data_IF_894449290693
#
_entry.id   IF_894449290693
#
_cell.length_a   1.000
_cell.length_b   1.000
_cell.length_c   1.000
_cell.angle_alpha   90.00
_cell.angle_beta   90.00
_cell.angle_gamma   90.00
#
_symmetry.space_group_name_H-M   'P 1'
#
loop_
_entity.id
_entity.type
_entity.pdbx_description
1 polymer ?
#
# COMPACT_ATOMS: atom_id res chain seq x y z
N UNK A 1 -54.58 -44.50 29.71
CA UNK A 1 -54.91 -44.56 28.83
C UNK A 1 -54.22 -43.83 27.48
N UNK A 2 -54.30 -44.19 26.47
CA UNK A 2 -54.80 -44.16 24.55
C UNK A 2 -54.51 -42.68 24.35
N UNK A 3 -53.83 -42.18 23.50
CA UNK A 3 -54.00 -42.68 21.46
C UNK A 3 -52.35 -41.86 21.31
N UNK A 4 -51.73 -43.33 20.82
CA UNK A 4 -50.83 -43.07 19.46
C UNK A 4 -51.22 -42.61 18.17
N UNK A 5 -50.90 -41.45 17.60
CA UNK A 5 -50.67 -41.06 16.22
C UNK A 5 -50.12 -40.70 15.25
N UNK A 6 -50.14 -41.75 14.15
CA UNK A 6 -48.55 -41.45 13.40
C UNK A 6 -49.34 -41.12 11.81
N UNK A 7 -48.72 -39.82 11.51
CA UNK A 7 -48.26 -39.62 10.29
C UNK A 7 -47.38 -39.56 9.30
N UNK A 8 -47.93 -40.15 8.42
CA UNK A 8 -46.50 -40.49 6.91
C UNK A 8 -46.52 -39.00 6.43
N UNK A 9 -45.35 -39.28 5.81
CA UNK A 9 -45.11 -38.08 4.90
C UNK A 9 -46.05 -38.06 3.29
N UNK A 10 -46.19 -37.78 2.68
CA UNK A 10 -47.13 -37.19 1.14
C UNK A 10 -46.49 -36.96 0.40
N UNK A 11 -45.16 -37.53 -0.18
CA UNK A 11 -45.16 -37.70 -2.12
C UNK A 11 -45.97 -37.51 -2.44
N UNK A 12 -45.58 -36.33 -3.18
CA UNK A 12 -46.19 -35.77 -4.55
C UNK A 12 -45.72 -36.30 -5.72
N UNK A 13 -46.29 -37.36 -6.81
CA UNK A 13 -45.39 -37.59 -7.74
C UNK A 13 -45.96 -36.56 -9.17
N UNK A 14 -45.36 -35.53 -9.39
CA UNK A 14 -45.39 -34.90 -10.88
C UNK A 14 -45.51 -35.53 -12.24
N UNK A 15 -46.36 -36.47 -12.77
CA UNK A 15 -46.81 -36.49 -14.18
C UNK A 15 -47.03 -35.93 -15.21
N UNK A 16 -45.77 -35.84 -15.72
CA UNK A 16 -45.77 -34.70 -17.22
C UNK A 16 -45.91 -35.71 -18.09
N UNK A 17 -47.31 -35.08 -18.96
CA UNK A 17 -47.97 -35.67 -20.11
C UNK A 17 -47.36 -35.21 -21.19
N UNK A 18 -46.87 -35.84 -21.85
CA UNK A 18 -46.19 -35.67 -23.71
C UNK A 18 -47.73 -35.66 -24.38
N UNK A 19 -48.50 -34.66 -25.32
CA UNK A 19 -48.92 -34.79 -25.82
C UNK A 19 -48.06 -34.73 -27.40
N UNK A 20 -48.38 -34.70 -28.61
CA UNK A 20 -47.84 -34.81 -29.46
C UNK A 20 -48.49 -34.30 -30.42
N UNK A 21 -48.52 -33.14 -30.90
CA UNK A 21 -49.46 -32.84 -32.46
C UNK A 21 -48.55 -32.25 -33.49
N UNK A 22 -48.21 -32.87 -34.17
CA UNK A 22 -47.74 -32.67 -35.86
C UNK A 22 -48.55 -30.80 -36.08
N UNK A 23 -48.01 -29.93 -36.54
CA UNK A 23 -48.53 -29.11 -37.19
C UNK A 23 -46.78 -28.29 -38.06
N UNK A 24 -46.19 -28.43 -39.08
CA UNK A 24 -45.68 -27.73 -39.81
C UNK A 24 -45.96 -26.23 -39.70
N UNK A 25 -45.32 -25.36 -39.23
CA UNK A 25 -45.07 -24.09 -39.07
C UNK A 25 -42.73 -23.33 -39.16
N UNK A 26 -42.85 -22.86 -39.57
CA UNK A 26 -41.77 -22.29 -40.19
C UNK A 26 -40.96 -21.72 -39.06
N UNK A 27 -39.68 -22.45 -38.67
CA UNK A 27 -38.92 -21.85 -38.20
C UNK A 27 -38.18 -20.34 -38.42
N UNK A 28 -38.70 -19.26 -37.70
CA UNK A 28 -38.32 -18.18 -37.45
C UNK A 28 -36.91 -18.19 -36.82
N UNK A 29 -35.50 -18.18 -36.97
CA UNK A 29 -34.43 -18.22 -35.83
C UNK A 29 -34.67 -16.91 -34.87
N UNK A 30 -35.33 -17.47 -34.00
CA UNK A 30 -35.33 -15.98 -33.18
C UNK A 30 -33.90 -16.61 -32.56
N UNK A 31 -32.96 -15.55 -33.00
CA UNK A 31 -31.79 -15.41 -32.26
C UNK A 31 -31.96 -14.92 -30.94
N UNK A 32 -32.05 -15.89 -29.39
CA UNK A 32 -31.98 -15.75 -28.75
C UNK A 32 -31.07 -15.31 -28.00
N UNK A 33 -30.38 -14.29 -27.49
CA UNK A 33 -29.21 -14.02 -27.92
C UNK A 33 -29.46 -13.66 -26.00
N UNK A 34 -29.48 -14.49 -25.23
CA UNK A 34 -30.25 -14.41 -23.60
C UNK A 34 -28.88 -15.12 -23.17
N UNK A 35 -27.79 -14.33 -22.87
CA UNK A 35 -27.02 -14.34 -22.25
C UNK A 35 -26.99 -15.32 -20.64
N UNK A 36 -26.13 -16.61 -20.99
CA UNK A 36 -26.57 -17.78 -19.88
C UNK A 36 -25.95 -17.13 -18.29
N UNK A 37 -26.93 -16.98 -17.69
CA UNK A 37 -26.78 -16.31 -16.30
C UNK A 37 -25.74 -17.85 -15.46
N UNK A 38 -24.68 -17.75 -15.20
CA UNK A 38 -24.12 -18.90 -14.37
C UNK A 38 -24.06 -18.26 -12.97
N UNK A 39 -23.83 -19.55 -11.82
CA UNK A 39 -23.56 -18.76 -10.61
C UNK A 39 -22.41 -19.69 -10.12
N UNK A 40 -22.02 -19.08 -9.11
CA UNK A 40 -20.43 -19.46 -8.64
C UNK A 40 -20.81 -19.41 -7.05
N UNK A 41 -20.81 -20.56 -6.59
CA UNK A 41 -20.63 -20.82 -4.85
C UNK A 41 -19.25 -20.37 -4.65
N UNK A 42 -18.89 -19.26 -3.55
CA UNK A 42 -17.70 -18.85 -3.24
C UNK A 42 -17.67 -19.18 -1.59
N UNK A 43 -16.42 -19.55 -1.03
CA UNK A 43 -15.74 -19.66 0.18
C UNK A 43 -14.37 -19.33 -0.22
N UNK A 44 -13.82 -19.22 1.39
CA UNK A 44 -12.68 -18.47 1.72
C UNK A 44 -11.79 -19.74 2.15
N UNK A 45 -10.61 -19.86 2.35
CA UNK A 45 -10.11 -20.38 3.27
C UNK A 45 -9.85 -20.52 4.86
N UNK A 46 -10.01 -21.30 5.27
CA UNK A 46 -10.31 -21.50 6.81
C UNK A 46 -8.90 -22.68 7.14
N UNK A 47 -7.72 -21.78 7.08
CA UNK A 47 -6.46 -22.32 8.01
C UNK A 47 -6.22 -21.76 9.46
N UNK A 48 -7.44 -21.71 10.04
CA UNK A 48 -7.19 -20.97 11.61
C UNK A 48 -6.61 -19.72 11.88
N UNK A 49 -5.93 -19.19 11.11
CA UNK A 49 -5.63 -18.03 10.82
C UNK A 49 -6.23 -16.86 10.45
N UNK A 50 -6.14 -15.69 11.05
CA UNK A 50 -7.27 -14.75 11.15
C UNK A 50 -6.92 -13.42 9.78
N UNK A 51 -7.47 -13.36 8.39
CA UNK A 51 -7.96 -12.04 7.90
C UNK A 51 -8.79 -12.15 6.82
N UNK A 52 -9.37 -11.39 7.05
CA UNK A 52 -11.02 -10.96 6.05
C UNK A 52 -11.49 -9.79 5.55
N UNK A 53 -12.23 -9.33 4.71
CA UNK A 53 -13.20 -8.60 4.22
C UNK A 53 -13.46 -8.11 4.98
N UNK A 54 -14.86 -8.29 5.52
CA UNK A 54 -14.99 -7.82 6.79
C UNK A 54 -14.80 -8.74 7.84
N UNK A 55 -14.50 -8.39 9.02
CA UNK A 55 -13.75 -9.42 9.90
C UNK A 55 -15.22 -9.41 10.53
N UNK A 56 -15.75 -10.43 11.19
CA UNK A 56 -16.71 -11.43 12.68
C UNK A 56 -16.28 -10.29 13.94
N UNK A 57 -17.30 -10.29 14.71
CA UNK A 57 -16.81 -10.09 15.97
C UNK A 57 -15.55 -10.85 16.78
N UNK A 58 -15.65 -11.96 16.26
CA UNK A 58 -14.56 -12.97 16.66
C UNK A 58 -12.85 -12.53 16.17
N UNK A 59 -12.88 -11.68 15.19
CA UNK A 59 -11.82 -11.76 13.99
C UNK A 59 -11.21 -12.94 13.55
N UNK A 60 -12.03 -13.87 13.30
CA UNK A 60 -11.97 -14.97 12.68
C UNK A 60 -12.41 -15.26 11.04
N UNK A 61 -13.92 -14.99 10.52
CA UNK A 61 -14.38 -15.57 9.88
C UNK A 61 -14.33 -14.00 8.92
N UNK A 62 -14.34 -14.41 7.74
CA UNK A 62 -14.53 -13.40 6.56
C UNK A 62 -16.28 -13.17 6.11
N UNK A 63 -16.66 -12.33 6.11
CA UNK A 63 -17.72 -12.16 5.35
C UNK A 63 -18.16 -11.35 4.27
N UNK A 64 -18.82 -11.67 3.46
CA UNK A 64 -18.84 -11.38 1.88
C UNK A 64 -20.01 -10.19 2.12
N UNK A 65 -19.79 -8.83 1.10
CA UNK A 65 -20.70 -7.70 1.77
C UNK A 65 -21.09 -7.92 0.30
N UNK A 66 -22.65 -6.24 0.36
CA UNK A 66 -23.04 -6.20 -0.72
C UNK A 66 -22.37 -5.17 -1.61
N UNK A 67 -21.96 -5.50 -2.55
CA UNK A 67 -21.32 -4.53 -3.74
C UNK A 67 -19.86 -5.69 -4.12
N UNK A 68 -19.73 -6.80 -3.48
CA UNK A 68 -18.16 -7.14 -3.69
C UNK A 68 -18.67 -7.93 -4.97
N UNK A 69 -17.45 -8.08 -5.86
CA UNK A 69 -17.58 -8.74 -7.11
C UNK A 69 -15.98 -9.51 -7.63
N UNK A 70 -16.20 -9.84 -8.45
CA UNK A 70 -15.07 -10.88 -8.58
C UNK A 70 -15.16 -11.55 -10.23
N UNK A 71 -13.56 -11.29 -10.80
CA UNK A 71 -12.79 -11.53 -11.98
C UNK A 71 -13.09 -12.99 -12.16
N UNK A 72 -14.19 -13.74 -13.13
CA UNK A 72 -14.25 -15.01 -13.24
C UNK A 72 -13.52 -15.53 -14.94
N UNK A 73 -12.23 -15.83 -14.70
CA UNK A 73 -11.70 -16.26 -15.86
C UNK A 73 -12.57 -17.93 -16.17
N UNK A 74 -12.97 -18.58 -17.52
CA UNK A 74 -13.06 -19.45 -18.14
C UNK A 74 -11.84 -19.79 -19.55
N UNK A 75 -12.00 -21.16 -20.17
CA UNK A 75 -11.49 -21.85 -21.21
C UNK A 75 -11.20 -20.04 -22.49
N UNK A 76 -12.05 -19.34 -22.48
CA UNK A 76 -12.42 -18.45 -23.28
C UNK A 76 -11.38 -17.14 -22.88
N UNK A 77 -10.42 -17.61 -21.60
CA UNK A 77 -9.86 -16.35 -20.83
C UNK A 77 -10.36 -14.94 -20.81
N UNK A 78 -11.74 -15.08 -20.78
CA UNK A 78 -12.60 -13.40 -21.29
C UNK A 78 -12.64 -12.96 -19.25
N UNK A 79 -12.43 -11.43 -19.44
CA UNK A 79 -12.71 -11.60 -17.88
C UNK A 79 -14.01 -10.98 -17.79
N UNK A 80 -14.53 -11.80 -16.81
CA UNK A 80 -16.45 -11.97 -16.61
C UNK A 80 -16.15 -11.36 -15.30
N UNK A 81 -17.37 -10.31 -15.11
CA UNK A 81 -17.92 -9.43 -13.84
C UNK A 81 -18.94 -10.37 -13.10
N UNK A 82 -18.63 -10.97 -11.82
CA UNK A 82 -19.98 -11.70 -11.33
C UNK A 82 -19.44 -11.19 -9.89
N UNK A 83 -21.15 -10.73 -9.48
CA UNK A 83 -21.70 -9.76 -8.37
C UNK A 83 -22.38 -10.77 -6.97
N UNK A 84 -21.83 -10.05 -6.17
CA UNK A 84 -22.51 -10.83 -5.10
C UNK A 84 -24.34 -10.98 -4.78
N UNK A 85 -24.88 -11.91 -5.16
CA UNK A 85 -25.96 -11.88 -4.56
C UNK A 85 -26.69 -11.45 -3.38
N UNK A 86 -27.67 -10.77 -3.11
CA UNK A 86 -27.82 -9.80 -2.13
C UNK A 86 -28.20 -10.82 -0.49
N UNK A 87 -28.52 -11.97 -0.66
CA UNK A 87 -28.99 -13.07 0.44
C UNK A 87 -27.50 -13.25 1.05
N UNK A 88 -26.48 -13.51 0.20
CA UNK A 88 -25.06 -13.11 0.71
C UNK A 88 -24.37 -12.67 1.70
N UNK A 89 -25.11 -11.39 1.76
CA UNK A 89 -24.61 -10.21 2.54
C UNK A 89 -24.37 -10.57 4.10
N UNK A 90 -22.80 -10.58 4.99
CA UNK A 90 -22.88 -11.02 5.79
C UNK A 90 -22.26 -12.12 6.04
N UNK A 91 -22.69 -13.70 5.51
CA UNK A 91 -22.06 -14.95 5.05
C UNK A 91 -20.50 -14.92 4.75
N UNK A 92 -19.94 -16.33 5.17
CA UNK A 92 -18.73 -16.45 4.92
C UNK A 92 -18.38 -17.47 3.45
N UNK A 93 -19.79 -17.71 2.82
CA UNK A 93 -20.21 -18.67 2.02
C UNK A 93 -20.66 -17.41 1.02
N UNK A 94 -20.18 -17.11 0.03
CA UNK A 94 -21.27 -16.36 -0.75
C UNK A 94 -21.64 -16.53 -2.05
N UNK A 95 -22.43 -16.72 -2.95
CA UNK A 95 -23.65 -16.86 -4.16
C UNK A 95 -22.81 -15.40 -4.57
N UNK A 96 -22.26 -16.16 -6.21
CA UNK A 96 -21.97 -14.81 -7.57
C UNK A 96 -22.83 -15.13 -8.67
N UNK A 97 -23.27 -14.32 -8.84
CA UNK A 97 -24.04 -14.63 -10.28
C UNK A 97 -23.63 -13.49 -11.28
N UNK A 98 -23.30 -13.67 -12.70
CA UNK A 98 -22.99 -13.36 -13.89
C UNK A 98 -23.20 -13.99 -15.09
N UNK A 99 -22.46 -13.00 -16.64
CA UNK A 99 -22.84 -13.85 -17.60
C UNK A 99 -21.80 -14.10 -18.43
N UNK A 100 -21.22 -14.75 -19.24
CA UNK A 100 -19.92 -15.08 -19.80
C UNK A 100 -19.19 -16.52 -19.66
N UNK A 101 -19.01 -16.56 -18.36
CA UNK A 101 -17.88 -18.26 -17.67
C UNK A 101 -18.85 -19.11 -17.74
N UNK A 102 -19.07 -20.11 -18.84
CA UNK A 102 -19.63 -20.98 -19.22
C UNK A 102 -19.54 -22.61 -18.77
N UNK A 103 -17.80 -22.76 -18.98
CA UNK A 103 -17.27 -23.93 -19.38
C UNK A 103 -15.89 -24.00 -18.61
N UNK A 104 -15.49 -24.59 -17.26
CA UNK A 104 -14.53 -24.72 -16.79
C UNK A 104 -13.43 -25.05 -17.09
N UNK A 105 -11.95 -25.31 -16.96
CA UNK A 105 -12.06 -25.12 -15.39
C UNK A 105 -11.62 -23.34 -15.37
N UNK A 106 -12.51 -22.90 -14.46
CA UNK A 106 -12.13 -21.68 -14.14
C UNK A 106 -11.34 -20.77 -13.39
N UNK A 107 -10.78 -19.37 -13.43
CA UNK A 107 -9.77 -18.64 -12.30
C UNK A 107 -10.51 -17.61 -11.64
N UNK A 108 -10.61 -17.30 -10.60
CA UNK A 108 -11.56 -16.49 -10.24
C UNK A 108 -10.23 -15.50 -9.21
N UNK A 109 -10.48 -14.28 -9.81
CA UNK A 109 -9.68 -12.70 -8.27
C UNK A 109 -11.23 -12.35 -8.07
N UNK A 110 -10.61 -12.23 -7.33
CA UNK A 110 -11.35 -11.25 -5.91
C UNK A 110 -10.59 -9.73 -5.47
N UNK A 111 -10.22 -8.42 -5.47
CA UNK A 111 -12.10 -8.18 -5.79
C UNK A 111 -11.88 -8.13 -7.03
N UNK A 112 -13.32 -7.66 -8.05
CA UNK A 112 -13.36 -7.88 -9.51
C UNK A 112 -12.33 -6.42 -10.27
N UNK A 113 -11.39 -7.18 -10.84
CA UNK A 113 -10.45 -5.85 -11.26
C UNK A 113 -10.64 -6.26 -12.98
N UNK A 114 -11.36 -4.89 -13.34
CA UNK A 114 -11.62 -4.96 -15.68
C UNK A 114 -10.52 -5.01 -16.01
N UNK A 115 -9.26 -4.57 -15.74
CA UNK A 115 -8.16 -4.86 -16.37
C UNK A 115 -7.28 -6.17 -16.43
N UNK A 116 -8.10 -7.14 -15.33
CA UNK A 116 -7.58 -8.25 -15.57
C UNK A 116 -7.22 -9.30 -16.08
N UNK A 117 -5.83 -9.65 -16.67
CA UNK A 117 -5.77 -11.03 -17.56
C UNK A 117 -5.39 -11.90 -16.98
N UNK A 118 -6.07 -13.26 -17.69
CA UNK A 118 -5.73 -14.52 -17.65
C UNK A 118 -4.47 -14.94 -18.66
N UNK A 119 -3.04 -15.20 -18.02
CA UNK A 119 -2.15 -15.32 -18.81
C UNK A 119 -1.95 -16.80 -19.63
N UNK A 120 -1.45 -17.21 -20.40
CA UNK A 120 -1.46 -18.84 -20.44
C UNK A 120 -0.29 -19.79 -19.63
N UNK A 121 0.61 -19.07 -18.67
CA UNK A 121 1.12 -19.81 -17.72
C UNK A 121 0.46 -20.09 -16.37
N UNK A 122 -0.95 -19.57 -16.89
CA UNK A 122 -2.01 -19.37 -15.59
C UNK A 122 -1.88 -18.69 -14.26
N UNK A 123 -1.16 -17.37 -14.67
CA UNK A 123 -0.94 -16.08 -14.15
C UNK A 123 -2.06 -15.20 -14.18
N UNK A 124 -2.74 -14.33 -13.40
CA UNK A 124 -3.20 -13.26 -13.33
C UNK A 124 -2.92 -12.16 -13.56
N UNK A 125 -2.62 -11.34 -14.66
CA UNK A 125 -1.62 -10.24 -14.43
C UNK A 125 -2.57 -8.85 -14.51
N UNK A 126 -2.28 -7.48 -14.23
CA UNK A 126 -2.96 -6.28 -14.07
C UNK A 126 -3.84 -6.09 -12.50
N UNK A 127 -3.38 -6.80 -12.00
CA UNK A 127 -3.71 -6.72 -10.43
C UNK A 127 -3.11 -5.43 -9.96
N UNK A 128 -3.67 -4.60 -8.96
CA UNK A 128 -3.08 -3.80 -8.46
C UNK A 128 -3.26 -4.09 -6.85
N UNK A 129 -2.23 -4.23 -5.88
CA UNK A 129 -2.34 -3.96 -5.27
C UNK A 129 -2.11 -2.78 -4.30
N UNK A 130 -3.34 -1.84 -3.64
CA UNK A 130 -2.80 -0.35 -3.89
C UNK A 130 -1.64 0.28 -2.84
N UNK A 131 -1.10 1.13 -3.12
CA UNK A 131 -0.36 1.66 -1.85
C UNK A 131 -0.88 2.58 -1.24
N UNK A 132 -1.97 3.17 -1.24
CA UNK A 132 -3.28 3.87 -0.46
C UNK A 132 -4.43 3.22 -0.23
N UNK A 133 -4.26 3.02 0.94
CA UNK A 133 -5.71 2.21 1.69
C UNK A 133 -6.47 2.92 2.41
N UNK A 134 -8.08 2.26 2.26
CA UNK A 134 -8.75 2.95 3.27
C UNK A 134 -9.20 2.13 4.48
N UNK A 135 -8.77 2.81 5.95
CA UNK A 135 -8.86 3.15 7.18
C UNK A 135 -10.34 2.62 7.82
N UNK A 136 -10.19 1.31 7.69
CA UNK A 136 -11.42 0.84 8.33
C UNK A 136 -11.14 0.18 9.66
N UNK A 137 -12.59 0.24 10.68
CA UNK A 137 -12.00 0.36 12.17
C UNK A 137 -12.22 -0.91 12.18
N UNK A 138 -11.65 -1.86 13.16
CA UNK A 138 -11.74 -3.42 12.52
C UNK A 138 -11.88 -4.06 11.76
N UNK A 139 -10.97 -3.42 10.68
CA UNK A 139 -11.15 -4.38 9.47
C UNK A 139 -10.14 -3.67 8.28
N UNK A 140 -9.81 -3.65 7.05
CA UNK A 140 -8.96 -3.50 5.79
C UNK A 140 -9.84 -3.01 4.85
N UNK A 141 -9.18 -2.39 3.74
CA UNK A 141 -9.82 -2.36 2.72
C UNK A 141 -10.15 -3.25 1.98
N UNK A 142 -11.35 -3.65 1.25
CA UNK A 142 -11.52 -4.58 0.55
C UNK A 142 -10.90 -4.56 -0.86
N UNK A 143 -10.51 -3.44 -1.03
CA UNK A 143 -10.05 -2.69 -2.25
C UNK A 143 -8.32 -3.97 -2.39
N UNK A 144 -7.89 -3.84 -1.38
CA UNK A 144 -6.87 -4.49 -0.74
C UNK A 144 -6.46 -5.88 -0.38
N UNK A 145 -7.66 -6.32 -0.29
CA UNK A 145 -8.24 -8.11 -0.12
C UNK A 145 -7.83 -9.18 -1.05
N UNK A 146 -6.71 -8.97 -1.85
CA UNK A 146 -6.13 -9.20 -3.10
C UNK A 146 -6.30 -11.11 -2.68
N UNK A 147 -7.07 -12.01 -3.42
CA UNK A 147 -7.62 -13.48 -3.60
C UNK A 147 -7.85 -14.20 -5.06
N UNK A 148 -7.50 -15.29 -4.51
CA UNK A 148 -7.49 -16.15 -5.69
C UNK A 148 -8.31 -17.30 -5.53
N UNK A 149 -8.69 -17.87 -7.01
CA UNK A 149 -9.40 -19.62 -6.60
C UNK A 149 -8.98 -20.24 -8.24
N UNK A 150 -9.17 -21.38 -7.72
CA UNK A 150 -9.21 -22.20 -8.84
C UNK A 150 -9.94 -23.40 -8.78
N UNK A 151 -10.75 -23.81 -10.02
CA UNK A 151 -11.43 -25.12 -9.91
C UNK A 151 -12.01 -25.17 -11.09
N UNK A 152 -12.48 -26.94 -10.68
CA UNK A 152 -12.89 -27.37 -12.62
C UNK A 152 -14.67 -27.37 -12.43
N UNK A 153 -14.96 -26.83 -11.27
CA UNK A 153 -16.53 -26.63 -11.19
C UNK A 153 -16.88 -25.17 -10.71
N UNK A 154 -17.78 -24.40 -10.42
CA UNK A 154 -18.39 -23.69 -10.14
C UNK A 154 -18.42 -23.21 -8.75
N UNK A 155 -17.65 -24.33 -7.84
CA UNK A 155 -17.79 -23.91 -6.06
C UNK A 155 -15.97 -23.64 -6.27
N UNK A 156 -16.13 -22.30 -5.82
CA UNK A 156 -14.72 -22.00 -5.49
C UNK A 156 -14.64 -21.50 -4.17
N UNK A 157 -12.74 -22.25 -4.04
CA UNK A 157 -12.46 -21.58 -2.48
C UNK A 157 -11.04 -20.66 -2.62
N UNK A 158 -11.71 -19.35 -2.35
CA UNK A 158 -10.12 -18.20 -2.01
C UNK A 158 -9.03 -18.47 -1.77
N UNK A 159 -8.13 -17.85 -1.92
CA UNK A 159 -6.78 -18.35 -1.33
C UNK A 159 -6.16 -16.78 -1.35
N UNK A 160 -6.06 -15.96 0.25
CA UNK A 160 -5.13 -14.72 -0.30
C UNK A 160 -4.02 -14.69 -0.80
N UNK A 161 -3.70 -14.05 -1.67
CA UNK A 161 -2.46 -13.39 -2.24
C UNK A 161 -1.79 -12.06 -1.40
N UNK A 162 -2.45 -11.82 -0.23
CA UNK A 162 -1.39 -11.37 0.78
C UNK A 162 -1.84 -11.44 1.94
N UNK A 163 -1.16 -10.94 3.10
CA UNK A 163 -1.26 -10.76 4.35
C UNK A 163 -1.51 -9.87 5.33
N UNK A 164 -1.67 -9.28 6.48
CA UNK A 164 -1.56 -8.03 7.09
C UNK A 164 -1.26 -7.89 7.97
N UNK A 165 -1.11 -6.32 8.28
CA UNK A 165 -0.45 -5.87 9.65
C UNK A 165 -1.68 -5.57 10.16
N UNK A 166 -2.04 -5.98 11.18
CA UNK A 166 -2.36 -5.19 12.75
C UNK A 166 -1.93 -4.14 13.49
N UNK A 167 -2.85 -2.92 13.66
CA UNK A 167 -1.90 -1.62 14.11
C UNK A 167 -3.51 -1.31 15.65
N UNK A 168 -2.63 -1.07 16.62
CA UNK A 168 -4.23 -0.28 17.28
C UNK A 168 -2.94 0.91 18.10
N UNK A 169 -3.01 2.42 17.58
CA UNK A 169 -3.02 3.55 17.91
C UNK A 169 -3.48 3.58 19.53
N UNK A 170 -3.36 4.43 20.07
CA UNK A 170 -4.22 4.91 21.35
C UNK A 170 -4.38 6.63 21.33
N UNK A 171 -4.50 6.96 19.96
CA UNK A 171 -4.42 8.25 19.83
C UNK A 171 -4.73 8.01 18.30
N UNK A 172 -5.41 9.59 18.05
CA UNK A 172 -6.38 9.72 16.86
C UNK A 172 -5.40 10.16 15.55
N UNK A 173 -5.39 9.90 14.52
CA UNK A 173 -4.40 10.14 13.48
C UNK A 173 -5.20 9.91 12.11
N UNK A 174 -4.27 10.70 10.93
CA UNK A 174 -5.46 10.96 10.17
C UNK A 174 -4.41 9.57 9.04
N UNK A 175 -3.47 8.91 9.21
CA UNK A 175 -2.55 7.90 8.09
C UNK A 175 -1.72 7.51 9.21
N UNK A 176 -1.68 6.16 8.84
CA UNK A 176 -0.54 5.15 9.17
C UNK A 176 0.28 4.91 7.74
N UNK A 177 1.72 5.12 7.81
CA UNK A 177 2.09 4.90 6.57
C UNK A 177 3.27 3.32 6.77
N UNK A 178 3.84 2.40 6.16
CA UNK A 178 4.25 1.63 6.51
C UNK A 178 4.93 2.05 5.05
N UNK A 179 6.54 1.68 5.69
CA UNK A 179 7.60 2.41 4.44
C UNK A 179 8.91 0.97 4.74
N UNK A 180 9.20 0.49 3.68
CA UNK A 180 10.27 -0.43 3.50
C UNK A 180 11.63 0.34 3.81
N UNK A 181 12.56 -0.17 4.15
CA UNK A 181 14.26 0.66 4.63
C UNK A 181 14.60 1.39 3.28
N UNK A 182 14.32 0.25 1.83
CA UNK A 182 15.13 0.69 0.90
C UNK A 182 14.33 0.32 0.07
N UNK A 183 14.43 0.24 -1.55
CA UNK A 183 14.03 -0.09 -2.90
C UNK A 183 13.78 -1.53 -3.46
N UNK A 184 13.99 -2.59 -2.65
CA UNK A 184 14.44 -3.98 -2.85
C UNK A 184 13.39 -4.59 -2.69
N UNK A 185 12.28 -4.44 -1.81
CA UNK A 185 11.28 -5.24 -1.67
C UNK A 185 10.23 -4.30 -1.43
N UNK A 186 8.97 -4.13 -3.25
CA UNK A 186 8.11 -3.81 -3.16
C UNK A 186 6.94 -3.74 -2.17
N UNK A 187 6.01 -3.08 -1.58
CA UNK A 187 4.81 -3.01 -0.65
C UNK A 187 3.59 -3.36 -1.44
N UNK A 188 3.24 -2.09 -2.77
CA UNK A 188 2.50 -2.28 -3.15
C UNK A 188 2.78 -2.04 -5.11
N UNK A 189 1.59 -1.61 -5.96
CA UNK A 189 2.05 -1.60 -7.02
C UNK A 189 0.82 -2.62 -8.22
N UNK A 190 1.35 -2.25 -9.39
CA UNK A 190 0.98 -3.70 -10.20
C UNK A 190 1.82 -4.79 -10.45
N UNK A 191 0.80 -5.88 -10.56
CA UNK A 191 1.63 -6.81 -10.63
C UNK A 191 1.01 -8.03 -11.21
N UNK A 192 1.39 -8.87 -10.81
CA UNK A 192 0.08 -10.38 -11.26
C UNK A 192 0.10 -11.48 -10.17
N UNK A 193 -0.88 -11.94 -9.84
CA UNK A 193 -0.82 -12.95 -8.88
C UNK A 193 -0.59 -14.33 -9.54
N UNK A 194 0.82 -15.15 -8.95
CA UNK A 194 1.40 -16.37 -9.34
C UNK A 194 0.13 -17.58 -8.49
N UNK A 195 0.04 -18.19 -9.42
CA UNK A 195 -0.75 -19.71 -8.94
C UNK A 195 -0.30 -21.01 -9.22
N UNK A 196 1.07 -20.85 -9.52
CA UNK A 196 1.17 -22.33 -10.25
C UNK A 196 1.26 -23.18 -8.08
N UNK A 197 1.78 -22.82 -7.29
CA UNK A 197 1.20 -23.28 -6.19
C UNK A 197 -0.63 -23.20 -6.06
N UNK A 198 -1.19 -23.52 -5.74
CA UNK A 198 -2.60 -23.03 -5.73
C UNK A 198 -2.74 -22.98 -4.23
N UNK A 199 -2.39 -23.55 -3.90
CA UNK A 199 -2.12 -23.61 -1.83
C UNK A 199 -1.65 -22.55 -1.55
N UNK A 200 -0.39 -21.78 -2.28
CA UNK A 200 0.15 -20.89 -1.89
C UNK A 200 0.49 -19.66 -3.19
N UNK A 201 -0.57 -18.71 -3.36
CA UNK A 201 -0.44 -17.58 -3.96
C UNK A 201 0.55 -16.42 -3.58
N UNK A 202 0.64 -15.99 -4.85
CA UNK A 202 1.57 -14.64 -3.72
C UNK A 202 1.31 -13.85 -5.31
N UNK A 203 1.39 -12.58 -5.05
CA UNK A 203 1.79 -11.20 -6.04
C UNK A 203 3.79 -10.84 -6.05
N UNK A 204 3.76 -11.10 -7.63
CA UNK A 204 4.81 -11.26 -8.16
C UNK A 204 4.65 -9.43 -9.15
N UNK A 205 5.52 -8.83 -8.29
CA UNK A 205 6.03 -7.64 -8.80
C UNK A 205 7.58 -7.60 -9.55
N UNK A 206 7.79 -8.57 -10.23
CA UNK A 206 8.99 -8.49 -10.57
C UNK A 206 9.29 -7.89 -12.77
N UNK A 207 8.20 -7.52 -13.19
CA UNK A 207 8.39 -6.75 -14.24
C UNK A 207 7.66 -5.62 -14.23
N UNK A 208 7.35 -4.97 -13.09
CA UNK A 208 6.26 -4.32 -12.81
C UNK A 208 7.12 -2.56 -12.81
N UNK A 209 6.28 -1.83 -13.59
CA UNK A 209 7.07 -0.53 -13.77
C UNK A 209 6.26 0.58 -12.46
N UNK A 210 5.36 0.51 -12.05
CA UNK A 210 4.19 1.17 -11.33
C UNK A 210 4.52 0.27 -9.35
N UNK A 211 5.57 0.99 -9.29
CA UNK A 211 5.95 -0.40 -7.50
C UNK A 211 5.66 0.92 -6.68
N UNK A 212 5.02 0.85 -5.28
CA UNK A 212 5.48 1.42 -4.34
C UNK A 212 6.45 0.80 -2.89
N UNK A 213 6.89 1.75 -2.25
CA UNK A 213 8.01 1.22 -1.29
C UNK A 213 7.09 1.48 0.26
N UNK A 214 6.07 1.99 -0.29
CA UNK A 214 5.22 2.35 1.30
C UNK A 214 4.31 2.08 0.57
N UNK A 215 2.99 1.75 2.05
CA UNK A 215 1.49 1.37 1.92
C UNK A 215 1.10 2.32 2.97
N UNK A 216 0.41 3.74 2.97
CA UNK A 216 -0.47 4.70 3.45
C UNK A 216 -1.91 4.25 3.96
N UNK A 217 -2.48 3.79 4.68
CA UNK A 217 -3.80 4.03 5.11
C UNK A 217 -4.61 5.06 5.92
N UNK A 218 -5.07 5.76 5.05
CA UNK A 218 -6.00 6.80 5.07
C UNK A 218 -7.55 7.08 5.06
N UNK A 219 -7.93 8.41 6.18
CA UNK A 219 -9.19 8.36 6.73
C UNK A 219 -9.27 8.61 7.99
N UNK A 220 -10.40 8.42 9.17
CA UNK A 220 -10.49 8.49 10.54
C UNK A 220 -9.70 7.50 10.89
N UNK A 221 -8.99 7.75 11.66
CA UNK A 221 -8.27 6.37 12.72
C UNK A 221 -8.34 7.28 14.28
N UNK A 222 -9.22 6.28 14.82
CA UNK A 222 -10.04 6.66 15.93
C UNK A 222 -9.16 5.67 17.70
N UNK A 223 -8.69 6.23 18.12
CA UNK A 223 -7.72 6.21 19.69
C UNK A 223 -8.44 4.82 19.91
N UNK A 224 -7.59 3.75 20.21
CA UNK A 224 -7.82 2.26 20.87
C UNK A 224 -8.52 1.27 19.84
N UNK A 225 -8.70 1.95 18.35
CA UNK A 225 -9.69 0.55 17.87
C UNK A 225 -8.57 0.06 16.76
N UNK A 226 -8.10 -0.94 16.22
CA UNK A 226 -7.44 -1.58 15.51
C UNK A 226 -7.85 -1.85 13.71
N UNK A 227 -6.70 -1.58 13.26
CA UNK A 227 -6.81 -1.76 11.62
C UNK A 227 -5.85 -2.41 10.95
N UNK A 228 -5.95 -2.61 10.04
CA UNK A 228 -4.95 -3.62 9.17
C UNK A 228 -4.91 -3.54 7.87
N UNK A 229 -3.53 -3.08 7.78
CA UNK A 229 -2.96 -3.16 6.02
C UNK A 229 -2.97 -4.20 5.23
N UNK A 230 -3.49 -4.08 4.14
CA UNK A 230 -2.86 -5.36 3.30
C UNK A 230 -1.25 -4.87 2.57
N UNK A 231 -0.62 -6.07 2.79
CA UNK A 231 0.65 -6.50 2.43
C UNK A 231 0.95 -7.45 1.67
N UNK A 232 2.10 -7.52 0.93
CA UNK A 232 2.96 -8.77 -0.07
C UNK A 232 3.32 -9.46 1.23
N UNK A 233 3.11 -10.69 0.33
CA UNK A 233 4.16 -11.85 1.49
C UNK A 233 5.46 -11.35 1.36
N UNK A 234 6.11 -10.31 1.57
CA UNK A 234 7.53 -10.28 1.44
C UNK A 234 8.48 -10.43 2.50
N UNK A 235 9.54 -10.36 2.49
CA UNK A 235 10.27 -9.58 3.52
C UNK A 235 10.89 -8.48 4.03
N UNK A 236 10.88 -7.72 4.72
CA UNK A 236 10.97 -6.43 5.06
C UNK A 236 12.75 -6.35 5.09
N UNK A 237 14.01 -5.58 4.86
CA UNK A 237 14.69 -5.27 5.44
C UNK A 237 14.76 -4.82 6.56
N UNK A 238 15.59 -4.80 7.72
CA UNK A 238 15.65 -3.85 9.11
C UNK A 238 15.75 -2.38 8.54
N UNK A 239 15.21 -1.76 9.75
CA UNK A 239 14.87 -0.29 9.52
C UNK A 239 13.67 0.15 8.75
N UNK A 240 13.02 -0.82 8.70
CA UNK A 240 11.47 0.05 7.99
C UNK A 240 10.85 0.68 9.07
N UNK A 241 10.24 1.29 8.91
CA UNK A 241 9.37 2.65 9.65
C UNK A 241 7.89 2.06 9.58
N UNK A 242 6.78 2.71 10.70
CA UNK A 242 5.66 2.86 10.97
C UNK A 242 5.45 4.53 11.04
N UNK A 243 4.77 4.76 10.35
CA UNK A 243 4.33 6.75 10.69
C UNK A 243 2.91 6.77 11.09
N UNK A 244 2.83 7.49 12.12
CA UNK A 244 1.14 7.72 12.56
C UNK A 244 1.24 9.00 11.99
N UNK A 245 0.34 10.45 11.58
CA UNK A 245 0.37 11.07 10.84
C UNK A 245 -1.14 11.61 12.05
N UNK A 246 -0.47 12.31 12.86
CA UNK A 246 -2.10 13.52 13.03
C UNK A 246 -2.10 14.68 12.80
N UNK A 247 -2.80 15.41 13.26
CA UNK A 247 -3.50 16.74 13.48
C UNK A 247 -2.15 18.06 12.89
N UNK A 248 -1.28 17.45 13.82
CA UNK A 248 0.13 18.48 14.47
C UNK A 248 1.48 17.88 14.03
N UNK A 249 1.50 16.71 14.22
CA UNK A 249 2.52 16.07 14.73
C UNK A 249 2.95 14.54 14.02
N UNK A 250 4.26 14.30 13.52
CA UNK A 250 4.24 12.71 12.92
C UNK A 250 4.68 11.86 13.95
N UNK A 251 4.76 10.95 14.36
CA UNK A 251 4.71 9.72 14.68
C UNK A 251 5.71 8.90 14.31
N UNK A 252 7.13 8.64 14.05
CA UNK A 252 7.40 7.63 12.69
C UNK A 252 7.84 6.78 13.99
N UNK A 253 8.38 5.35 14.15
CA UNK A 253 9.02 4.46 14.71
C UNK A 253 9.83 3.80 13.80
N UNK A 254 10.72 3.46 13.74
CA UNK A 254 11.94 2.81 13.13
C UNK A 254 11.94 1.49 13.57
N UNK A 255 11.80 0.35 13.00
CA UNK A 255 12.01 -1.14 13.49
C UNK A 255 13.56 -1.49 13.22
N UNK A 256 14.18 -1.53 13.77
CA UNK A 256 15.82 -2.39 13.49
C UNK A 256 15.79 -3.80 13.19
N UNK A 257 15.26 -4.55 13.05
CA UNK A 257 14.74 -6.05 12.67
C UNK A 257 13.94 -5.87 11.73
N UNK A 258 14.77 -7.65 10.79
CA UNK A 258 13.72 -7.52 9.12
C UNK A 258 12.48 -8.05 9.83
N UNK A 259 11.63 -7.93 8.77
CA UNK A 259 10.25 -8.36 9.31
C UNK A 259 9.34 -8.90 7.87
N UNK A 260 8.85 -10.29 8.61
CA UNK A 260 8.09 -11.47 7.19
C UNK A 260 6.78 -11.11 7.46
N UNK A 261 6.28 -10.72 6.29
CA UNK A 261 4.78 -10.43 6.36
C UNK A 261 4.35 -12.38 4.85
N UNK A 262 3.61 -12.73 5.88
CA UNK A 262 3.09 -14.29 5.48
C UNK A 262 1.46 -14.37 4.62
N UNK A 263 1.34 -14.70 3.97
CA UNK A 263 -0.20 -14.24 3.39
C UNK A 263 -1.05 -14.98 4.09
N UNK A 264 -2.51 -15.06 4.49
CA UNK A 264 -3.34 -14.94 4.96
C UNK A 264 -2.84 -14.90 6.78
N UNK A 265 -2.24 -14.09 6.65
CA UNK A 265 -1.48 -13.97 8.43
C UNK A 265 -1.80 -12.69 8.31
N UNK A 266 -2.71 -12.14 9.92
CA UNK A 266 -2.53 -10.85 10.70
C UNK A 266 -1.69 -10.81 11.16
N UNK A 267 -0.30 -10.06 11.42
CA UNK A 267 0.64 -9.44 11.83
C UNK A 267 0.44 -8.38 13.43
N UNK A 268 0.08 -9.36 14.34
CA UNK A 268 -0.12 -7.86 15.36
C UNK A 268 1.38 -7.16 15.85
N UNK A 269 0.91 -5.91 15.49
CA UNK A 269 2.31 -5.23 15.80
C UNK A 269 2.16 -4.36 17.23
N UNK A 270 0.70 -4.52 18.08
CA UNK A 270 0.61 -3.92 19.12
C UNK A 270 -0.14 -2.74 19.27
N UNK A 271 -0.32 -1.99 20.13
CA UNK A 271 -0.51 -1.02 20.33
C UNK A 271 0.06 -0.14 20.45
N UNK A 272 0.06 1.27 20.09
CA UNK A 272 0.90 2.17 19.92
C UNK A 272 0.49 3.60 20.49
N UNK A 273 1.00 4.25 21.79
CA UNK A 273 1.07 5.13 22.22
C UNK A 273 1.77 6.66 22.04
N UNK A 274 1.89 7.92 22.45
CA UNK A 274 2.63 9.16 22.05
C UNK A 274 3.90 9.19 22.90
N UNK A 275 4.02 7.88 23.85
CA UNK A 275 4.86 7.97 25.27
C UNK A 275 5.99 7.09 24.49
N UNK A 276 5.77 6.59 23.49
CA UNK A 276 7.06 5.55 22.87
C UNK A 276 8.01 6.00 22.21
N UNK A 277 8.98 5.91 21.85
CA UNK A 277 10.16 6.04 21.40
C UNK A 277 9.75 5.78 19.70
N UNK A 278 9.21 7.18 19.66
CA UNK A 278 9.43 7.45 17.72
C UNK A 278 10.19 9.17 18.17
N UNK A 279 10.26 9.18 16.21
CA UNK A 279 10.98 10.23 15.62
C UNK A 279 9.93 11.08 15.81
N UNK A 280 9.40 12.40 16.09
CA UNK A 280 8.45 13.55 16.37
C UNK A 280 8.70 14.57 15.56
N UNK A 281 8.09 14.51 14.09
CA UNK A 281 8.35 15.50 13.26
C UNK A 281 7.07 16.94 13.59
N UNK A 282 7.05 17.63 12.58
CA UNK A 282 5.76 18.74 12.28
C UNK A 282 5.19 17.62 11.42
N UNK A 283 3.80 17.82 11.34
CA UNK A 283 2.56 17.31 10.37
C UNK A 283 3.30 17.65 8.67
N UNK A 284 4.52 17.28 8.37
CA UNK A 284 5.27 17.31 7.16
C UNK A 284 4.31 16.83 5.83
N UNK A 285 2.96 16.69 5.46
CA UNK A 285 2.46 16.50 4.21
C UNK A 285 2.65 18.28 3.78
N UNK A 286 3.90 18.11 2.81
CA UNK A 286 4.34 19.13 1.72
C UNK A 286 3.02 19.08 1.05
N UNK A 287 1.88 19.90 0.60
CA UNK A 287 1.31 20.34 0.14
C UNK A 287 2.33 20.44 -1.30
N UNK A 288 1.35 20.55 -3.02
CA UNK A 288 1.75 20.67 -3.83
C UNK A 288 2.03 22.20 -4.41
N UNK A 289 1.55 22.96 -3.42
CA UNK A 289 1.94 24.31 -3.45
C UNK A 289 3.27 24.48 -2.90
N UNK A 290 3.86 24.15 -1.97
CA UNK A 290 5.35 23.95 -1.39
C UNK A 290 6.06 22.72 -1.84
N UNK A 291 6.11 22.16 -3.39
CA UNK A 291 6.34 21.73 -3.86
C UNK A 291 6.83 22.57 -5.32
N UNK A 292 8.42 22.38 -5.74
CA UNK A 292 8.87 23.21 -7.05
C UNK A 292 9.34 21.48 -7.94
N UNK A 293 9.00 21.63 -9.59
CA UNK A 293 8.95 21.06 -10.37
C UNK A 293 10.03 21.62 -11.02
N UNK A 294 11.06 21.45 -11.29
CA UNK A 294 11.95 21.67 -12.10
C UNK A 294 12.60 20.94 -13.36
N UNK A 295 11.11 19.92 -14.13
CA UNK A 295 11.44 19.15 -14.62
C UNK A 295 12.74 17.66 -14.67
N UNK A 296 13.33 17.89 -13.46
CA UNK A 296 14.21 17.11 -13.17
C UNK A 296 14.14 15.46 -13.25
N UNK A 297 14.85 14.75 -13.75
CA UNK A 297 14.76 13.55 -13.50
C UNK A 297 16.13 12.96 -12.73
N UNK A 298 15.83 11.27 -12.53
CA UNK A 298 17.18 10.83 -11.86
C UNK A 298 17.21 9.31 -12.49
N UNK A 299 18.16 8.52 -12.97
CA UNK A 299 18.25 6.98 -12.68
C UNK A 299 18.82 6.65 -11.59
N UNK A 300 18.05 5.52 -10.99
CA UNK A 300 18.50 4.92 -9.72
C UNK A 300 17.86 3.38 -9.89
N UNK A 301 18.61 2.56 -9.88
CA UNK A 301 18.52 1.15 -10.10
C UNK A 301 18.15 0.33 -11.41
N UNK A 302 17.88 1.36 -12.12
CA UNK A 302 17.79 1.27 -13.73
C UNK A 302 16.25 1.73 -13.69
N UNK A 303 15.60 2.57 -13.14
CA UNK A 303 14.20 3.44 -12.93
C UNK A 303 14.53 5.15 -13.68
N UNK A 304 13.77 5.65 -14.07
CA UNK A 304 13.81 7.05 -14.21
C UNK A 304 12.64 7.36 -13.42
N UNK A 305 13.31 8.66 -11.99
CA UNK A 305 12.11 9.41 -11.33
C UNK A 305 12.37 10.26 -11.09
N UNK A 306 11.03 10.98 -10.79
CA UNK A 306 10.70 12.49 -11.23
C UNK A 306 10.92 13.23 -10.33
N UNK A 307 12.00 14.06 -9.83
CA UNK A 307 12.23 14.92 -8.62
C UNK A 307 11.69 15.98 -8.63
N UNK A 308 10.84 16.50 -7.19
CA UNK A 308 10.32 17.54 -7.19
C UNK A 308 11.07 18.48 -5.47
N UNK A 309 11.41 19.54 -5.46
CA UNK A 309 12.04 20.07 -4.68
C UNK A 309 11.11 20.86 -3.42
N UNK A 310 11.30 20.74 -2.25
CA UNK A 310 10.50 21.43 -1.58
C UNK A 310 10.76 23.44 -1.72
N UNK A 311 10.44 24.04 -1.92
CA UNK A 311 9.91 25.52 -2.13
C UNK A 311 11.20 26.32 -0.75
N UNK A 312 11.05 25.50 0.26
CA UNK A 312 11.98 26.60 1.35
C UNK A 312 13.14 25.28 1.76
N UNK A 313 13.40 25.68 2.78
CA UNK A 313 14.72 24.94 3.33
C UNK A 313 14.26 24.23 4.51
N UNK A 314 14.55 23.32 4.73
CA UNK A 314 14.40 22.40 5.52
C UNK A 314 15.12 22.83 7.40
N UNK A 315 13.63 22.71 8.23
CA UNK A 315 13.66 23.41 9.86
C UNK A 315 13.31 21.86 10.41
N UNK A 316 13.69 22.40 12.06
CA UNK A 316 13.33 21.01 12.75
C UNK A 316 12.29 20.69 13.00
N UNK A 317 11.42 21.30 12.34
CA UNK A 317 9.54 21.66 12.80
C UNK A 317 8.81 21.68 11.22
N UNK A 318 9.46 21.67 10.07
CA UNK A 318 9.17 21.42 8.79
C UNK A 318 9.92 22.43 7.78
N UNK A 319 9.22 22.60 6.79
CA UNK A 319 9.49 23.62 6.26
C UNK A 319 10.03 25.01 6.52
N UNK A 320 10.54 25.99 6.27
CA UNK A 320 10.77 27.07 6.85
C UNK A 320 9.92 28.27 5.77
N UNK A 321 9.19 29.10 6.30
CA UNK A 321 7.81 29.75 6.17
C UNK A 321 8.13 30.63 4.57
N UNK A 322 9.23 31.33 4.13
CA UNK A 322 9.47 31.45 2.89
C UNK A 322 10.41 30.95 1.97
N UNK A 323 10.60 31.19 0.86
CA UNK A 323 11.73 30.53 0.35
C UNK A 323 12.89 30.81 0.49
N UNK A 324 13.21 32.13 1.08
CA UNK A 324 14.17 32.58 1.38
C UNK A 324 15.28 32.65 2.56
N UNK A 325 14.35 31.71 3.45
CA UNK A 325 14.66 31.89 5.17
C UNK A 325 15.95 30.52 4.95
N UNK A 326 16.71 30.62 6.15
CA UNK A 326 17.45 29.86 6.35
C UNK A 326 16.67 28.36 6.73
N UNK A 327 17.29 27.28 6.63
CA UNK A 327 16.58 26.13 7.05
C UNK A 327 17.41 26.26 8.06
N UNK A 328 17.77 25.17 8.77
CA UNK A 328 18.34 24.23 9.93
C UNK A 328 19.78 23.51 9.49
N UNK A 329 20.56 23.37 10.33
CA UNK A 329 22.24 22.53 9.15
C UNK A 329 22.08 20.98 9.96
N UNK A 330 21.84 20.24 9.13
CA UNK A 330 21.78 18.95 9.62
C UNK A 330 23.25 18.51 8.95
N UNK A 331 23.78 17.57 9.80
CA UNK A 331 25.17 17.27 9.40
C UNK A 331 24.59 15.56 8.30
N UNK A 332 25.08 14.63 7.63
CA UNK A 332 24.61 13.71 6.89
C UNK A 332 24.53 12.28 8.02
N UNK A 333 22.94 11.98 7.69
CA UNK A 333 22.93 11.13 8.64
C UNK A 333 22.15 11.44 10.32
N UNK A 334 22.54 12.76 10.32
CA UNK A 334 21.97 13.33 11.24
C UNK A 334 20.52 13.92 11.46
N UNK A 335 19.73 13.65 12.16
CA UNK A 335 18.05 14.00 11.95
C UNK A 335 17.54 15.08 13.09
N UNK A 336 18.78 15.42 13.56
CA UNK A 336 18.54 16.68 14.66
C UNK A 336 19.94 17.67 14.35
N UNK A 337 19.67 19.10 14.31
CA UNK A 337 20.91 19.90 14.37
C UNK A 337 21.76 19.54 15.60
N UNK A 338 23.16 20.15 15.71
CA UNK A 338 23.75 19.79 16.46
C UNK A 338 24.29 21.26 17.70
N UNK A 339 22.81 21.86 16.98
CA UNK A 339 23.30 23.15 17.77
C UNK A 339 21.70 22.88 19.05
N UNK A 340 21.37 23.47 20.04
CA UNK A 340 20.49 23.92 20.92
C UNK A 340 20.02 24.90 20.64
N UNK A 341 20.33 26.22 20.08
CA UNK A 341 20.06 27.57 19.53
C UNK A 341 21.13 28.24 18.04
N UNK A 342 20.29 28.84 16.93
CA UNK A 342 21.75 29.36 16.42
C UNK A 342 20.93 30.58 16.21
N UNK A 343 21.54 31.92 16.35
CA UNK A 343 20.91 33.38 15.97
C UNK A 343 21.54 33.36 14.61
N UNK A 344 20.65 33.58 13.53
CA UNK A 344 20.47 33.25 11.85
C UNK A 344 21.13 34.51 10.93
N UNK A 345 20.69 35.60 12.25
CA UNK A 345 20.38 37.33 11.62
C UNK A 345 22.01 37.64 11.87
N UNK A 346 23.12 36.81 12.53
CA UNK A 346 24.24 37.65 12.02
C UNK A 346 25.20 36.72 11.49
N UNK A 347 26.15 37.63 10.83
CA UNK A 347 27.15 36.57 9.98
C UNK A 347 28.90 37.15 10.01
N UNK A 348 29.79 36.19 10.61
CA UNK A 348 28.96 34.85 10.60
C UNK A 348 27.95 34.24 11.51
N UNK A 349 26.85 33.50 11.64
CA UNK A 349 26.02 32.81 12.61
C UNK A 349 26.99 32.63 13.87
N UNK A 350 25.85 32.56 15.07
CA UNK A 350 26.31 32.18 15.98
C UNK A 350 25.61 31.44 16.84
N UNK A 351 25.77 29.95 17.35
CA UNK A 351 25.30 28.79 17.43
C UNK A 351 26.00 28.82 18.89
N UNK A 352 24.60 27.95 20.00
CA UNK A 352 25.16 27.21 21.07
C UNK A 352 25.20 25.50 20.51
N UNK A 353 26.66 25.43 20.24
CA UNK A 353 26.60 23.69 19.54
C UNK A 353 26.39 22.92 21.41
N UNK A 354 25.65 21.28 21.06
CA UNK A 354 25.42 20.99 22.18
C UNK A 354 26.66 19.71 21.87
N UNK A 355 27.88 20.13 21.23
CA UNK A 355 29.27 18.57 21.46
C UNK A 355 30.34 20.03 21.21
N UNK A 356 31.36 19.91 22.24
CA UNK A 356 32.55 20.15 22.33
C UNK A 356 33.10 20.32 20.64
N UNK A 357 33.26 21.87 20.16
CA UNK A 357 34.12 22.18 18.77
C UNK A 357 33.09 21.99 17.86
N UNK A 358 31.83 22.03 17.79
CA UNK A 358 30.53 21.84 16.43
C UNK A 358 30.97 21.14 15.52
N UNK A 359 30.12 21.54 14.56
CA UNK A 359 30.30 20.29 13.53
C UNK A 359 32.11 20.04 13.45
N UNK A 360 32.13 19.10 13.60
CA UNK A 360 33.46 18.21 13.47
C UNK A 360 33.50 16.39 12.70
N UNK A 361 34.42 16.24 12.06
CA UNK A 361 34.40 14.72 11.59
C UNK A 361 34.36 13.78 13.24
N UNK A 362 35.09 14.51 13.88
CA UNK A 362 35.25 13.68 15.17
C UNK A 362 33.45 13.84 15.78
N UNK A 363 32.77 14.34 15.62
CA UNK A 363 31.41 14.41 15.97
C UNK A 363 30.73 14.09 15.22
N UNK A 364 30.78 13.19 13.91
CA UNK A 364 29.49 13.18 13.05
C UNK A 364 28.82 12.10 13.40
N UNK A 365 27.97 11.69 12.81
CA UNK A 365 27.03 10.98 13.27
C UNK A 365 27.58 9.37 12.50
N UNK A 366 27.79 8.46 13.20
CA UNK A 366 28.29 7.18 12.70
C UNK A 366 30.18 7.19 12.90
N UNK A 367 30.62 8.02 13.44
CA UNK A 367 31.79 8.11 13.07
C UNK A 367 32.41 7.37 14.53
N UNK A 368 33.35 6.79 14.63
CA UNK A 368 33.69 6.19 15.69
C UNK A 368 35.13 5.56 15.51
N UNK A 369 36.01 5.90 16.23
CA UNK A 369 37.24 5.19 16.46
C UNK A 369 38.12 5.85 14.92
N UNK A 370 38.33 7.04 14.39
CA UNK A 370 38.61 7.48 13.40
C UNK A 370 38.42 6.91 12.26
N UNK A 371 37.26 6.22 12.20
CA UNK A 371 36.61 6.33 10.68
C UNK A 371 35.04 5.59 11.12
N UNK A 372 34.26 6.15 9.93
CA UNK A 372 32.94 6.05 9.38
C UNK A 372 32.37 4.45 9.64
N UNK A 373 31.05 4.20 10.36
CA UNK A 373 30.50 2.99 10.60
C UNK A 373 29.65 2.72 10.13
N UNK A 374 29.39 3.85 9.21
CA UNK A 374 27.85 3.21 8.52
C UNK A 374 28.06 4.80 7.32
N UNK A 375 27.76 4.22 6.18
CA UNK A 375 27.29 5.45 5.14
C UNK A 375 28.68 5.36 4.68
N UNK A 376 29.47 4.42 4.87
CA UNK A 376 31.40 4.11 4.54
C UNK A 376 31.35 4.73 3.17
N UNK A 377 30.78 4.34 1.93
CA UNK A 377 30.48 4.06 0.15
C UNK A 377 30.11 5.83 -0.05
N UNK A 378 31.08 6.51 -1.23
CA UNK A 378 30.36 7.79 -2.05
C UNK A 378 28.75 6.84 -2.69
N UNK A 379 28.16 7.74 -2.51
CA UNK A 379 26.83 7.98 -2.75
C UNK A 379 25.74 7.32 -2.40
N UNK A 380 26.05 6.26 -1.70
CA UNK A 380 25.30 5.74 -0.33
C UNK A 380 23.74 6.95 -0.37
N UNK A 381 23.07 6.42 0.21
CA UNK A 381 22.05 7.05 0.35
C UNK A 381 21.21 6.60 1.61
N UNK A 382 20.89 7.66 2.55
CA UNK A 382 20.28 7.69 3.65
C UNK A 382 19.18 6.75 4.32
N UNK A 383 19.06 5.68 5.24
CA UNK A 383 18.23 5.03 5.18
C UNK A 383 16.94 6.01 5.63
N UNK A 384 15.95 6.05 5.89
CA UNK A 384 14.84 7.13 6.41
C UNK A 384 14.70 7.37 7.68
N UNK A 385 15.51 6.70 8.61
CA UNK A 385 16.11 7.10 10.17
C UNK A 385 16.68 7.66 10.01
N UNK A 386 17.52 8.10 9.33
CA UNK A 386 18.71 8.98 9.22
C UNK A 386 18.72 10.27 8.55
N UNK A 387 17.68 9.82 7.29
CA UNK A 387 17.29 11.39 7.16
C UNK A 387 16.73 12.80 7.36
N UNK A 388 17.36 13.64 7.79
CA UNK A 388 16.31 14.28 8.26
C UNK A 388 14.97 15.18 7.47
N UNK A 389 14.77 15.03 6.40
CA UNK A 389 13.94 15.16 5.87
C UNK A 389 12.82 14.31 5.61
N UNK A 390 12.99 12.80 5.85
CA UNK A 390 12.36 12.16 5.84
C UNK A 390 11.69 11.94 6.89
N UNK A 391 12.41 11.94 8.51
CA UNK A 391 11.67 11.89 9.81
C UNK A 391 11.15 13.46 10.13
N UNK A 392 11.47 14.80 9.33
CA UNK A 392 10.52 15.78 9.79
C UNK A 392 9.33 15.89 8.68
N UNK A 393 9.29 15.28 7.49
CA UNK A 393 8.48 15.78 6.29
C UNK A 393 7.96 14.59 5.85
N UNK A 394 8.20 13.29 6.29
CA UNK A 394 7.70 12.16 6.00
C UNK A 394 7.55 11.85 4.44
N UNK A 395 6.63 10.64 4.29
CA UNK A 395 6.52 10.15 2.65
C UNK A 395 8.22 10.21 1.95
N UNK A 396 7.97 10.46 0.82
CA UNK A 396 8.92 10.28 0.51
C UNK A 396 10.30 11.24 -0.31
N UNK A 397 9.77 12.54 1.10
CA UNK A 397 11.07 12.98 1.35
C UNK A 397 12.27 12.95 1.96
N UNK A 398 13.52 13.17 1.26
CA UNK A 398 14.60 13.08 1.64
C UNK A 398 15.80 14.54 1.14
N UNK A 399 16.73 14.42 1.62
CA UNK A 399 18.26 14.90 1.31
C UNK A 399 19.00 14.53 0.00
N UNK A 400 18.87 15.61 -0.34
CA UNK A 400 19.05 15.46 -1.68
C UNK A 400 20.93 14.53 -2.15
N UNK A 401 20.38 13.39 -3.11
CA UNK A 401 21.31 12.26 -3.08
C UNK A 401 22.64 13.00 -3.94
N UNK A 402 23.95 12.69 -4.06
CA UNK A 402 24.85 13.52 -5.24
C UNK A 402 24.45 13.32 -6.60
N UNK A 403 23.52 12.12 -6.69
CA UNK A 403 22.37 11.91 -8.50
C UNK A 403 21.79 13.33 -8.32
N UNK A 404 20.68 13.28 -7.47
CA UNK A 404 19.90 14.53 -7.55
C UNK A 404 20.57 16.11 -7.56
N UNK A 405 21.56 16.04 -6.74
CA UNK A 405 22.30 17.49 -6.28
C UNK A 405 23.30 17.52 -8.31
N UNK A 406 23.68 16.88 -9.15
CA UNK A 406 24.35 16.20 -10.34
C UNK A 406 23.51 16.75 -11.17
N UNK A 407 22.24 16.00 -11.40
CA UNK A 407 20.76 16.80 -12.05
C UNK A 407 20.68 17.64 -11.81
N UNK A 408 20.75 18.18 -10.29
CA UNK A 408 20.30 19.96 -10.61
C UNK A 408 21.50 21.13 -10.99
N UNK A 409 22.49 20.47 -10.98
CA UNK A 409 23.52 21.38 -11.27
C UNK A 409 23.99 21.28 -12.77
N UNK A 410 23.67 20.27 -13.24
CA UNK A 410 24.29 19.58 -14.79
C UNK A 410 22.96 20.15 -15.98
N UNK A 411 21.91 19.81 -15.55
CA UNK A 411 20.76 19.87 -16.09
C UNK A 411 19.93 21.15 -16.53
N UNK A 412 20.14 22.25 -15.33
CA UNK A 412 19.56 23.50 -15.13
C UNK A 412 20.33 24.72 -16.53
N UNK A 413 19.63 25.45 -17.44
CA UNK A 413 20.12 26.51 -17.66
C UNK A 413 20.03 27.53 -17.21
N UNK A 414 19.69 27.93 -16.17
CA UNK A 414 19.47 29.23 -15.20
C UNK A 414 20.32 28.31 -14.34
N UNK A 415 20.91 29.44 -13.76
CA UNK A 415 21.43 28.57 -12.56
C UNK A 415 22.50 29.87 -11.97
N UNK A 416 22.46 30.78 -10.25
CA UNK A 416 23.83 31.72 -9.86
C UNK A 416 23.52 31.93 -8.66
N UNK A 417 24.03 33.01 -8.22
CA UNK A 417 23.93 33.46 -6.81
C UNK A 417 22.95 34.46 -6.80
N UNK A 418 22.27 34.68 -6.21
CA UNK A 418 21.09 36.11 -5.79
C UNK A 418 21.42 36.69 -5.10
N UNK A 419 22.15 37.87 -5.19
CA UNK A 419 22.32 39.00 -4.34
C UNK A 419 21.11 39.05 -3.06
N UNK A 420 19.95 39.16 -3.89
CA UNK A 420 18.71 39.97 -3.11
C UNK A 420 18.49 38.88 -1.69
N UNK A 421 18.18 37.49 -1.93
CA UNK A 421 18.03 36.69 -1.39
C UNK A 421 19.15 36.11 -0.59
N UNK A 422 20.16 36.30 -0.62
CA UNK A 422 21.48 35.54 -0.39
C UNK A 422 21.70 34.31 -0.72
N UNK A 423 20.94 33.93 -1.94
CA UNK A 423 21.38 32.23 -2.25
C UNK A 423 21.62 31.99 -3.00
N UNK A 424 21.96 30.85 -3.35
CA UNK A 424 22.01 30.19 -4.91
C UNK A 424 20.92 29.78 -5.45
N UNK A 425 20.33 30.24 -6.67
CA UNK A 425 19.18 30.31 -7.23
C UNK A 425 19.03 29.24 -8.57
N UNK A 426 18.17 28.33 -8.61
CA UNK A 426 18.21 27.09 -9.67
C UNK A 426 17.11 28.01 -10.30
N UNK A 427 16.68 27.72 -11.87
CA UNK A 427 15.17 28.14 -12.43
C UNK A 427 15.37 27.42 -13.35
N UNK A 428 13.65 26.88 -13.82
CA UNK A 428 13.98 25.98 -15.20
C UNK A 428 11.98 26.54 -15.26
N UNK A 429 11.85 26.76 -16.84
CA UNK A 429 10.61 26.59 -17.08
C UNK A 429 9.35 27.55 -16.23
N UNK A 430 9.93 28.73 -16.43
CA UNK A 430 10.02 29.68 -15.53
C UNK A 430 8.58 29.46 -13.75
N UNK A 431 9.72 28.17 -13.16
CA UNK A 431 10.03 28.01 -11.73
C UNK A 431 11.19 28.01 -10.89
N UNK A 432 11.06 28.65 -10.15
CA UNK A 432 12.44 28.93 -9.35
C UNK A 432 12.72 27.87 -7.95
N UNK A 433 14.17 27.88 -7.68
CA UNK A 433 14.36 26.99 -6.42
C UNK A 433 15.66 27.81 -5.46
#
# INVERSE_FOLDING_TARGET
MKKLFKTLPLALIVMSIYSCTSDDETVQDVNDNSSVVTTFTCTQENDGTTTKAALDSDCKTILWKTGDAISIFDGSKANNDYRLDSESNGKSTGTFSGTGAVTGPYVAVYPYTAGATLNNDGTVSNIVLPDEQEAVAGGFDPKAALMIAKSETTTLTFKNAVGFIKVTPQFDCKKIILRAADKTQPLAGKGKINIEDPNNPYIDFTDSKELSYSITLSGTITSGKAYYIAVPAVTLSAYWTLTFVTENKNYMRQVTKPITFVRSIALNLGEFTTGGNYWVGSNGIVTSDKQVDLGLTIEQGGKTYKVYFAKSNLTTTGLAENESDYGDYFAWGATKPWYSSIDKSKSPWTATWEKTGGYTEANAPYYSNGSYTKYTTDGEILKASDDAANVILGGDWQIPTQAIWQALVNNLSSKGWDDVRKGYKFENNDKTL
#
